data_IF_745343633617
#
_entry.id   IF_745343633617
#
_cell.length_a   1.000
_cell.length_b   1.000
_cell.length_c   1.000
_cell.angle_alpha   90.00
_cell.angle_beta   90.00
_cell.angle_gamma   90.00
#
_symmetry.space_group_name_H-M   'P 1'
#
loop_
_entity.id
_entity.type
_entity.pdbx_description
1 polymer ?
#
# COMPACT_ATOMS: atom_id res chain seq x y z
N UNK A 1 29.74 16.59 21.50
CA UNK A 1 29.50 15.73 19.67
C UNK A 1 29.80 14.32 19.55
N UNK A 2 28.21 13.52 19.43
CA UNK A 2 28.65 12.10 19.90
C UNK A 2 29.10 11.87 18.18
N UNK A 3 30.27 10.79 18.29
CA UNK A 3 30.69 10.04 17.16
C UNK A 3 29.73 9.13 16.36
N UNK A 4 28.48 9.43 16.43
CA UNK A 4 27.19 8.19 15.87
C UNK A 4 26.59 9.99 15.61
N UNK A 5 26.69 10.30 14.20
CA UNK A 5 25.68 11.71 13.57
C UNK A 5 24.16 10.97 13.73
N UNK A 6 23.12 11.53 13.70
CA UNK A 6 21.57 11.26 13.88
C UNK A 6 21.29 10.63 12.11
N UNK A 7 22.39 11.34 11.39
CA UNK A 7 22.25 11.05 9.83
C UNK A 7 22.72 9.52 9.37
N UNK A 8 23.30 8.75 10.47
CA UNK A 8 23.84 7.31 10.29
C UNK A 8 22.55 6.49 10.77
N UNK A 9 21.86 7.30 11.53
CA UNK A 9 20.71 6.14 12.58
C UNK A 9 19.54 6.38 11.27
N UNK A 10 18.89 7.47 10.83
CA UNK A 10 17.74 7.71 10.10
C UNK A 10 18.43 6.84 8.66
N UNK A 11 19.58 6.76 7.67
CA UNK A 11 20.38 6.41 6.73
C UNK A 11 20.27 5.03 7.06
N UNK A 12 20.72 3.96 8.53
CA UNK A 12 20.75 2.87 8.30
C UNK A 12 19.72 2.19 8.34
N UNK A 13 18.57 3.38 9.45
CA UNK A 13 16.83 2.60 8.72
C UNK A 13 16.37 2.32 7.90
N UNK A 14 16.59 3.20 6.84
CA UNK A 14 15.99 3.58 5.55
C UNK A 14 16.62 2.43 4.81
N UNK A 15 18.27 1.92 4.95
CA UNK A 15 18.87 1.09 4.00
C UNK A 15 18.38 -0.24 5.03
N UNK A 16 18.23 -0.69 5.99
CA UNK A 16 17.72 -1.66 6.48
C UNK A 16 16.16 -2.35 6.24
N UNK A 17 15.24 -1.13 6.11
CA UNK A 17 14.18 -1.05 5.67
C UNK A 17 14.02 -1.86 4.04
N UNK A 18 15.05 -0.70 3.17
CA UNK A 18 15.29 -1.45 1.75
C UNK A 18 15.80 -2.85 1.77
N UNK A 19 16.76 -2.98 2.18
CA UNK A 19 17.73 -4.26 2.19
C UNK A 19 16.26 -5.28 2.19
N UNK A 20 16.09 -5.41 3.79
CA UNK A 20 14.54 -6.13 4.20
C UNK A 20 13.10 -6.31 3.11
N UNK A 21 13.04 -5.19 2.57
CA UNK A 21 12.05 -5.49 1.51
C UNK A 21 12.51 -5.80 0.07
N UNK A 22 13.83 -5.43 0.02
CA UNK A 22 14.40 -6.50 -1.75
C UNK A 22 14.42 -7.67 -1.23
N UNK A 23 15.37 -8.08 0.18
CA UNK A 23 15.40 -9.33 0.24
C UNK A 23 14.04 -9.75 0.45
N UNK A 24 12.97 -9.62 1.12
CA UNK A 24 11.50 -10.61 1.40
C UNK A 24 11.07 -10.06 0.25
N UNK A 25 10.97 -9.32 -0.62
CA UNK A 25 9.33 -9.15 -1.43
C UNK A 25 9.70 -9.19 -2.99
N UNK A 26 10.91 -8.82 -3.65
CA UNK A 26 11.51 -8.59 -4.71
C UNK A 26 11.23 -9.98 -5.52
N UNK A 27 10.30 -11.11 -5.10
CA UNK A 27 10.50 -12.07 -5.82
C UNK A 27 8.46 -12.12 -6.13
N UNK A 28 7.81 -11.53 -5.05
CA UNK A 28 6.09 -11.63 -5.13
C UNK A 28 5.85 -10.17 -4.34
N UNK A 29 5.89 -8.87 -4.99
CA UNK A 29 5.58 -7.56 -4.30
C UNK A 29 4.30 -7.59 -3.86
N UNK A 30 3.63 -8.39 -4.87
CA UNK A 30 1.98 -8.08 -4.80
C UNK A 30 1.46 -8.45 -3.20
N UNK A 31 2.44 -9.19 -2.59
CA UNK A 31 1.43 -10.16 -1.21
C UNK A 31 2.17 -8.65 -0.22
N UNK A 32 3.15 -7.88 -0.03
CA UNK A 32 3.39 -6.83 0.82
C UNK A 32 2.58 -5.99 0.43
N UNK A 33 2.49 -4.86 -0.77
CA UNK A 33 1.38 -4.13 -1.32
C UNK A 33 0.34 -4.03 -1.12
N UNK A 34 0.13 -5.60 -2.26
CA UNK A 34 -1.47 -6.11 -2.20
C UNK A 34 -2.13 -5.98 -1.04
N UNK A 35 -1.78 -6.50 0.27
CA UNK A 35 -2.43 -7.13 1.61
C UNK A 35 -2.60 -5.46 2.39
N UNK A 36 -1.96 -4.84 2.36
CA UNK A 36 -1.69 -3.67 2.71
C UNK A 36 -2.56 -2.39 2.15
N UNK A 37 -2.37 -2.19 0.63
CA UNK A 37 -3.33 -1.77 -0.18
C UNK A 37 -4.74 -1.74 0.23
N UNK A 38 -5.23 -3.23 0.05
CA UNK A 38 -6.51 -3.73 0.30
C UNK A 38 -6.98 -3.51 1.64
N UNK A 39 -6.15 -4.03 2.54
CA UNK A 39 -6.43 -3.51 3.99
C UNK A 39 -7.06 -1.72 4.62
N UNK A 40 -6.13 -0.84 3.43
CA UNK A 40 -6.30 0.24 4.11
C UNK A 40 -7.70 0.47 3.03
N UNK A 41 -7.85 0.38 1.72
CA UNK A 41 -8.89 0.62 1.05
C UNK A 41 -10.02 0.31 1.04
N UNK A 42 -10.16 -0.92 2.35
CA UNK A 42 -11.53 -1.97 2.77
C UNK A 42 -11.92 -0.73 4.09
N UNK A 43 -10.79 -0.61 4.94
CA UNK A 43 -11.31 0.23 6.22
C UNK A 43 -11.52 1.30 5.71
N UNK A 44 -10.83 2.43 4.66
CA UNK A 44 -11.07 3.92 3.92
C UNK A 44 -12.61 3.77 3.32
N UNK A 45 -13.02 3.00 2.62
CA UNK A 45 -14.29 2.37 2.10
C UNK A 45 -15.25 2.13 3.34
N UNK A 46 -15.20 1.29 4.38
CA UNK A 46 -16.20 1.20 5.12
C UNK A 46 -16.36 2.34 6.27
N UNK A 47 -15.50 3.09 6.14
CA UNK A 47 -15.43 4.56 7.16
C UNK A 47 -16.35 5.17 5.69
N UNK A 48 -16.04 5.72 5.01
CA UNK A 48 -16.71 6.64 4.03
C UNK A 48 -18.23 6.26 3.30
N UNK A 49 -18.90 5.22 3.43
CA UNK A 49 -20.23 4.65 3.34
C UNK A 49 -20.36 5.08 4.52
N UNK A 50 -19.93 4.31 5.93
CA UNK A 50 -20.84 4.86 7.39
C UNK A 50 -20.90 6.33 7.21
N UNK A 51 -19.97 7.14 7.33
CA UNK A 51 -20.04 8.89 7.45
C UNK A 51 -21.81 9.32 6.31
N UNK A 52 -21.22 8.56 5.06
CA UNK A 52 -22.06 8.58 3.79
C UNK A 52 -23.34 9.10 4.06
N UNK A 53 -23.51 6.96 5.24
CA UNK A 53 -25.26 6.53 5.73
C UNK A 53 -25.58 7.39 6.29
N UNK A 54 -24.62 7.48 7.76
CA UNK A 54 -25.10 8.29 8.58
C UNK A 54 -25.67 9.63 8.34
N UNK A 55 -25.24 10.13 7.37
CA UNK A 55 -25.70 11.71 6.65
C UNK A 55 -27.05 10.98 6.44
N UNK A 56 -27.32 10.63 5.22
CA UNK A 56 -28.33 9.97 4.41
C UNK A 56 -29.42 9.71 5.42
N UNK A 57 -28.76 8.58 6.56
CA UNK A 57 -30.13 8.55 7.63
C UNK A 57 -30.34 9.64 8.15
N UNK A 58 -29.86 10.46 9.01
CA UNK A 58 -30.06 11.72 9.36
C UNK A 58 -31.22 12.37 8.28
N UNK A 59 -31.01 12.35 7.06
CA UNK A 59 -31.85 13.17 6.45
C UNK A 59 -32.77 12.61 5.77
N UNK A 60 -33.50 11.33 5.97
CA UNK A 60 -34.48 10.80 6.33
C UNK A 60 -35.53 11.26 6.97
N UNK A 61 -34.67 11.01 8.17
CA UNK A 61 -35.01 11.38 9.73
C UNK A 61 -35.73 12.91 9.81
N UNK A 62 -35.31 14.05 8.81
CA UNK A 62 -35.80 15.62 8.89
C UNK A 62 -34.65 15.99 10.21
N UNK A 63 -33.69 15.30 11.05
CA UNK A 63 -32.77 15.96 11.66
C UNK A 63 -31.38 16.17 10.96
N UNK A 64 -31.38 17.72 11.74
CA UNK A 64 -29.78 18.58 11.13
C UNK A 64 -28.76 17.44 11.16
N UNK A 65 -28.31 16.93 9.74
CA UNK A 65 -27.36 16.69 9.20
C UNK A 65 -26.25 17.58 9.04
N UNK A 66 -25.10 17.26 10.02
CA UNK A 66 -23.87 18.19 9.37
C UNK A 66 -23.35 17.75 7.96
N UNK A 67 -22.37 18.69 7.46
CA UNK A 67 -22.31 17.67 6.00
C UNK A 67 -20.84 17.27 6.17
N UNK A 68 -20.75 16.32 4.95
CA UNK A 68 -19.78 15.12 5.61
C UNK A 68 -18.12 15.46 5.09
N UNK A 69 -17.99 16.58 4.38
CA UNK A 69 -16.68 17.68 3.87
C UNK A 69 -16.46 18.40 5.40
N UNK A 70 -17.48 18.58 6.74
CA UNK A 70 -17.13 19.26 7.29
C UNK A 70 -16.53 18.41 8.41
N UNK A 71 -16.44 17.22 8.26
CA UNK A 71 -16.14 16.33 9.00
C UNK A 71 -14.51 15.51 8.95
N UNK A 72 -13.34 15.95 9.25
CA UNK A 72 -12.08 15.23 9.36
C UNK A 72 -11.75 14.58 9.02
N UNK A 73 -12.83 13.25 9.32
CA UNK A 73 -12.35 12.11 9.67
C UNK A 73 -12.96 11.38 8.06
N UNK A 74 -13.71 12.33 7.73
CA UNK A 74 -13.58 11.96 6.15
C UNK A 74 -12.48 11.94 5.09
N UNK A 75 -11.63 12.90 5.14
CA UNK A 75 -10.72 12.86 4.30
C UNK A 75 -9.78 12.50 4.93
N UNK A 76 -9.49 12.12 5.91
CA UNK A 76 -8.58 10.69 6.54
C UNK A 76 -9.36 9.24 5.69
N UNK A 77 -10.70 8.71 5.63
CA UNK A 77 -10.69 7.99 5.12
C UNK A 77 -10.46 7.83 3.95
N UNK A 78 -11.06 9.41 3.15
CA UNK A 78 -10.49 9.02 1.67
C UNK A 78 -9.36 9.44 1.16
N UNK A 79 -8.38 9.86 2.23
CA UNK A 79 -6.89 9.30 1.87
C UNK A 79 -6.22 8.24 2.04
N UNK A 80 -7.08 7.38 3.06
CA UNK A 80 -6.50 5.79 3.28
C UNK A 80 -7.17 4.83 2.27
N UNK A 81 -8.67 5.28 1.35
CA UNK A 81 -8.91 4.71 -0.22
C UNK A 81 -7.78 5.22 -0.81
N UNK A 82 -7.55 6.67 -1.09
CA UNK A 82 -6.20 6.57 -2.18
C UNK A 82 -5.37 5.91 -1.86
N UNK A 83 -4.44 5.78 -1.00
CA UNK A 83 -2.99 5.61 -0.60
C UNK A 83 -3.56 3.70 -0.66
N UNK A 84 -4.83 3.17 -0.30
CA UNK A 84 -5.02 1.55 -0.29
C UNK A 84 -5.06 1.50 -1.91
N UNK A 85 -5.62 2.22 -2.65
CA UNK A 85 -5.30 1.89 -4.36
C UNK A 85 -3.93 1.74 -4.68
N UNK A 86 -3.44 3.00 -4.36
CA UNK A 86 -1.99 3.50 -4.89
C UNK A 86 -1.13 2.35 -4.60
N UNK A 87 -1.23 1.55 -3.34
CA UNK A 87 -0.37 0.40 -2.44
C UNK A 87 -1.12 -0.85 -3.71
N UNK A 88 -2.14 -0.60 -4.07
CA UNK A 88 -2.52 -2.15 -4.65
C UNK A 88 -1.88 -2.52 -5.75
N UNK A 89 -1.92 -1.15 -6.85
CA UNK A 89 -1.20 -0.87 -8.06
C UNK A 89 0.45 -0.68 -7.87
N UNK A 90 1.11 -0.47 -6.87
CA UNK A 90 2.13 -0.46 -6.94
C UNK A 90 2.73 -1.92 -7.22
N UNK A 91 2.24 -3.02 -5.89
CA UNK A 91 2.06 -4.59 -5.72
C UNK A 91 2.16 -4.97 -7.21
N UNK A 92 0.88 -4.47 -8.10
CA UNK A 92 0.80 -5.22 -9.09
C UNK A 92 1.50 -4.83 -10.14
N UNK A 93 2.02 -3.43 -10.27
CA UNK A 93 3.40 -3.01 -11.31
C UNK A 93 4.35 -4.02 -10.82
N UNK A 94 4.24 -4.34 -9.40
CA UNK A 94 5.76 -4.62 -9.26
C UNK A 94 6.08 -6.44 -9.49
N UNK A 95 4.37 -6.91 -9.67
CA UNK A 95 4.19 -7.87 -10.18
C UNK A 95 4.71 -8.33 -11.68
N UNK A 96 3.67 -6.99 -12.36
CA UNK A 96 4.16 -7.48 -14.19
C UNK A 96 5.57 -7.17 -14.12
N UNK A 97 6.24 -6.24 -13.57
CA UNK A 97 7.54 -6.13 -13.73
C UNK A 97 8.22 -7.25 -13.28
N UNK A 98 8.91 -8.05 -12.27
CA UNK A 98 9.08 -9.81 -11.99
C UNK A 98 8.87 -10.52 -13.00
N UNK A 99 7.35 -10.20 -13.77
CA UNK A 99 7.07 -11.18 -14.28
C UNK A 99 7.54 -11.48 -15.78
N UNK A 100 8.24 -9.83 -16.36
CA UNK A 100 8.65 -9.11 -17.64
C UNK A 100 10.33 -9.42 -17.54
N UNK A 101 11.02 -9.91 -16.92
CA UNK A 101 12.40 -10.05 -16.84
C UNK A 101 12.92 -10.57 -17.36
N UNK A 102 14.06 -9.83 -17.86
CA UNK A 102 14.59 -10.50 -19.01
C UNK A 102 15.58 -12.00 -18.36
N UNK A 103 15.22 -12.60 -17.47
CA UNK A 103 16.57 -13.56 -16.48
C UNK A 103 15.24 -14.82 -16.55
N UNK A 104 13.59 -14.85 -17.27
CA UNK A 104 13.00 -15.80 -16.63
C UNK A 104 13.66 -17.19 -17.36
N UNK A 105 14.30 -17.23 -18.27
CA UNK A 105 14.97 -18.67 -18.83
C UNK A 105 16.32 -18.55 -19.00
N UNK A 106 17.16 -18.03 -18.07
CA UNK A 106 18.44 -18.74 -17.70
C UNK A 106 19.06 -19.68 -17.28
N UNK A 107 19.13 -21.11 -17.89
CA UNK A 107 19.17 -22.24 -18.00
C UNK A 107 20.17 -22.58 -18.31
N UNK A 108 21.29 -22.70 -17.19
CA UNK A 108 22.62 -23.18 -17.96
C UNK A 108 22.73 -24.34 -17.98
N UNK A 109 22.21 -24.64 -19.51
CA UNK A 109 22.12 -26.21 -20.25
C UNK A 109 23.59 -26.53 -19.41
N UNK A 110 23.36 -28.21 -18.70
CA UNK A 110 24.79 -28.28 -18.27
C UNK A 110 25.48 -29.75 -19.59
N UNK A 111 24.85 -30.39 -19.63
CA UNK A 111 24.79 -31.50 -20.77
C UNK A 111 23.61 -31.45 -22.12
N UNK A 112 24.04 -31.91 -23.20
CA UNK A 112 23.13 -31.82 -24.10
C UNK A 112 23.28 -33.59 -24.69
N UNK A 113 22.05 -34.28 -24.14
CA UNK A 113 21.78 -35.96 -24.71
C UNK A 113 21.98 -35.98 -26.26
N UNK A 114 22.65 -36.69 -26.96
CA UNK A 114 22.85 -36.28 -28.66
C UNK A 114 22.75 -37.87 -28.82
#
# INVERSE_FOLDING_TARGET
>A
VTKFGLERFIFGFLDLASITFVGKFRRRPMHFFGTLGTLSFFIGTILTLWLVGEKWWLAIHNLKARNVTDQPLFFLALVAVIVGMQLFLAGFLGELVQLNGPKRNDYLVRETLR
#
